data_IF_696398390190
#
_entry.id   IF_696398390190
#
_cell.length_a   1.000
_cell.length_b   1.000
_cell.length_c   1.000
_cell.angle_alpha   90.00
_cell.angle_beta   90.00
_cell.angle_gamma   90.00
#
_symmetry.space_group_name_H-M   'P 1'
#
loop_
_entity.id
_entity.type
_entity.pdbx_description
1 polymer ?
#
# COMPACT_ATOMS: atom_id res chain seq x y z
N UNK A 1 -3.96 -0.12 2.72
CA UNK A 1 -2.98 1.21 2.25
C UNK A 1 -3.98 2.76 3.20
N UNK A 2 -4.48 2.84 3.94
CA UNK A 2 -4.96 4.07 5.00
C UNK A 2 -4.46 4.05 5.73
N UNK A 3 -4.51 2.67 6.29
CA UNK A 3 -3.59 2.35 8.36
C UNK A 3 -2.27 2.77 7.90
N UNK A 4 -1.51 2.20 6.25
CA UNK A 4 0.17 1.96 6.46
C UNK A 4 -0.03 3.92 6.40
N UNK A 5 -0.40 4.53 5.33
CA UNK A 5 -0.66 5.96 5.06
C UNK A 5 -0.07 6.54 6.77
N UNK A 6 -1.13 6.44 7.46
CA UNK A 6 -1.84 7.11 8.93
C UNK A 6 -0.26 6.79 9.58
N UNK A 7 0.19 5.67 9.72
CA UNK A 7 1.25 4.86 10.40
C UNK A 7 2.74 6.02 10.14
N UNK A 8 2.86 5.58 8.13
CA UNK A 8 4.57 6.37 8.27
C UNK A 8 4.58 7.72 8.27
N UNK A 9 2.88 8.21 8.21
CA UNK A 9 2.61 9.92 8.52
C UNK A 9 3.27 10.07 10.00
N UNK A 10 2.77 9.21 11.14
CA UNK A 10 2.78 9.74 13.02
C UNK A 10 4.45 9.38 12.44
N UNK A 11 5.12 8.67 11.98
CA UNK A 11 6.15 7.65 12.61
C UNK A 11 7.36 9.34 11.29
N UNK A 12 6.75 10.03 10.68
CA UNK A 12 7.37 11.31 10.31
C UNK A 12 8.39 11.33 9.13
N UNK A 13 7.73 10.04 8.48
CA UNK A 13 8.60 9.61 6.43
C UNK A 13 8.45 11.30 6.00
N UNK A 14 9.52 11.96 5.58
CA UNK A 14 9.63 12.62 4.75
C UNK A 14 8.40 13.67 3.78
N UNK A 15 8.37 11.95 3.20
CA UNK A 15 7.38 11.99 1.66
C UNK A 15 7.07 10.83 1.39
N UNK A 16 5.39 11.52 1.29
CA UNK A 16 4.74 9.78 1.05
C UNK A 16 3.88 10.08 -0.05
N UNK A 17 4.36 9.38 -1.81
CA UNK A 17 3.57 9.68 -2.44
C UNK A 17 2.26 8.18 -2.49
N UNK A 18 0.98 8.61 -2.77
CA UNK A 18 0.01 7.91 -2.36
C UNK A 18 -0.52 7.78 -3.91
N UNK A 19 -0.66 6.68 -4.41
CA UNK A 19 -1.17 6.20 -5.53
C UNK A 19 -2.56 5.15 -5.33
N UNK A 20 -3.70 6.30 -5.60
CA UNK A 20 -5.51 5.47 -5.97
C UNK A 20 -5.90 5.72 -6.63
N UNK A 21 -6.77 5.24 -7.66
CA UNK A 21 -7.45 6.17 -8.80
C UNK A 21 -9.02 6.06 -8.47
N UNK A 22 -8.92 5.28 -7.22
CA UNK A 22 -10.27 4.74 -6.70
C UNK A 22 -10.77 5.96 -5.66
N UNK A 23 -12.13 5.92 -5.47
CA UNK A 23 -13.56 6.52 -4.82
C UNK A 23 -13.83 5.26 -3.50
N UNK A 24 -14.19 6.34 -2.17
CA UNK A 24 -15.03 6.16 -1.20
C UNK A 24 -15.99 4.94 -1.39
N UNK A 25 -16.29 3.95 -1.06
CA UNK A 25 -17.63 3.41 -1.25
C UNK A 25 -18.22 2.57 0.75
N UNK A 26 -19.62 2.43 0.47
CA UNK A 26 -20.18 2.07 1.62
C UNK A 26 -19.59 0.77 1.75
N UNK A 27 -19.16 -0.38 0.89
CA UNK A 27 -18.38 -1.15 1.08
C UNK A 27 -16.76 -1.09 1.70
N UNK A 28 -16.34 -0.01 1.88
CA UNK A 28 -14.80 0.22 2.35
C UNK A 28 -15.23 0.70 3.96
N UNK A 29 -16.23 0.96 4.18
CA UNK A 29 -16.35 1.74 5.88
C UNK A 29 -16.22 0.43 6.78
N UNK A 30 -16.39 -0.77 6.67
CA UNK A 30 -16.09 -1.68 7.15
C UNK A 30 -14.13 -1.81 7.75
N UNK A 31 -13.77 -1.47 6.82
CA UNK A 31 -11.92 -1.65 7.01
C UNK A 31 -11.48 -0.59 6.78
N UNK A 32 -11.95 -0.23 5.71
CA UNK A 32 -10.49 1.25 5.11
C UNK A 32 -10.41 2.46 6.56
N UNK A 33 -9.71 2.52 7.07
CA UNK A 33 -9.42 3.63 8.26
C UNK A 33 -9.89 4.88 8.06
N UNK A 34 -9.80 5.39 6.82
CA UNK A 34 -9.33 6.59 5.83
C UNK A 34 -11.06 7.00 5.82
N UNK A 35 -11.87 6.18 5.28
CA UNK A 35 -13.07 5.93 4.59
C UNK A 35 -14.30 6.51 6.19
N UNK A 36 -14.94 7.48 5.74
CA UNK A 36 -16.19 7.82 6.52
C UNK A 36 -17.63 8.22 5.95
N UNK A 37 -18.58 8.20 6.15
CA UNK A 37 -19.66 8.65 5.51
C UNK A 37 -19.79 9.58 4.30
N UNK A 38 -18.97 11.06 5.43
CA UNK A 38 -18.78 11.93 4.24
C UNK A 38 -17.64 11.82 3.07
N UNK A 39 -17.09 11.07 3.04
CA UNK A 39 -15.71 10.72 2.55
C UNK A 39 -16.28 9.88 1.09
N UNK A 40 -17.64 9.41 1.07
CA UNK A 40 -18.10 8.77 -0.18
C UNK A 40 -18.33 9.23 -1.36
N UNK A 41 -17.83 8.69 -2.48
CA UNK A 41 -17.70 9.37 -3.63
C UNK A 41 -16.19 10.28 -3.28
N UNK A 42 -15.55 10.04 -2.44
CA UNK A 42 -14.60 10.98 -2.59
C UNK A 42 -13.12 9.88 -3.30
N UNK A 43 -12.39 10.45 -3.86
CA UNK A 43 -10.97 10.13 -4.19
C UNK A 43 -9.97 9.52 -3.10
N UNK A 44 -9.79 8.17 -3.13
CA UNK A 44 -8.91 7.27 -2.01
C UNK A 44 -7.19 8.49 -1.55
N UNK A 45 -6.63 8.90 -2.49
CA UNK A 45 -5.01 9.14 -1.81
C UNK A 45 -5.58 10.64 -1.64
N UNK A 46 -6.32 11.47 -2.47
CA UNK A 46 -6.75 12.87 -1.86
C UNK A 46 -7.08 13.03 -0.80
N UNK A 47 -8.44 12.15 0.01
CA UNK A 47 -8.65 12.01 1.31
C UNK A 47 -7.49 11.18 2.32
N UNK A 48 -6.84 10.41 1.78
CA UNK A 48 -5.24 10.24 2.29
C UNK A 48 -4.22 11.27 2.76
N UNK A 49 -4.23 12.04 2.11
CA UNK A 49 -3.28 13.60 1.82
C UNK A 49 -3.70 14.51 2.62
N UNK A 50 -4.98 14.58 2.61
CA UNK A 50 -5.55 15.73 3.70
C UNK A 50 -5.70 14.88 5.26
N UNK A 51 -5.93 13.27 5.23
CA UNK A 51 -5.64 13.14 6.66
C UNK A 51 -3.91 12.99 6.97
N UNK A 52 -3.65 13.22 6.24
CA UNK A 52 -1.82 13.24 6.63
C UNK A 52 -1.92 14.35 6.95
N UNK A 53 -2.12 15.40 6.28
CA UNK A 53 -1.66 17.30 6.71
C UNK A 53 -2.35 17.63 7.71
N UNK A 54 -3.28 16.78 8.21
CA UNK A 54 -4.16 17.07 9.35
C UNK A 54 -3.54 15.86 11.06
N UNK A 55 -2.62 15.40 10.61
CA UNK A 55 -1.72 14.61 11.69
C UNK A 55 -0.66 14.98 11.75
N UNK A 56 0.32 14.69 10.58
CA UNK A 56 1.79 15.36 10.81
C UNK A 56 1.68 16.27 9.62
N UNK A 57 1.53 17.82 9.82
CA UNK A 57 1.53 18.75 8.89
C UNK A 57 3.16 18.93 7.94
N UNK A 58 4.19 18.37 9.13
CA UNK A 58 5.83 18.14 8.09
C UNK A 58 6.09 16.88 7.26
N UNK A 59 5.11 16.31 6.81
CA UNK A 59 5.02 14.99 6.06
C UNK A 59 4.40 15.99 4.49
N UNK A 60 5.28 15.64 3.57
CA UNK A 60 5.05 15.94 2.78
C UNK A 60 3.99 14.26 1.79
N UNK A 61 2.56 14.86 1.80
CA UNK A 61 1.99 14.18 0.86
C UNK A 61 1.51 14.07 -0.34
N UNK A 62 1.66 13.66 -1.23
CA UNK A 62 1.67 14.04 -2.86
C UNK A 62 0.46 12.91 -3.34
N UNK A 63 -0.76 13.18 -3.43
CA UNK A 63 -1.55 12.20 -3.60
C UNK A 63 -1.66 12.29 -5.67
N UNK A 64 -1.92 10.70 -5.73
CA UNK A 64 -1.37 10.51 -7.15
C UNK A 64 -3.32 9.80 -7.25
N UNK A 65 -3.87 10.38 -8.49
CA UNK A 65 -5.25 10.55 -8.00
C UNK A 65 -5.64 9.44 -9.57
N UNK A 66 -4.97 8.33 -9.98
CA UNK A 66 -5.02 7.24 -10.96
C UNK A 66 -4.79 5.93 -10.61
N UNK A 67 -5.48 5.26 -11.30
CA UNK A 67 -4.82 3.73 -11.39
C UNK A 67 -3.63 3.56 -11.87
N UNK A 68 -2.46 2.61 -10.93
CA UNK A 68 -0.85 2.23 -11.28
C UNK A 68 -1.32 1.39 -12.88
N UNK A 69 -0.63 1.76 -13.95
CA UNK A 69 -0.14 1.03 -15.24
C UNK A 69 0.74 0.91 -15.81
N UNK A 70 1.31 0.01 -16.83
CA UNK A 70 2.79 0.26 -17.38
C UNK A 70 3.29 1.70 -17.70
N UNK A 71 2.23 2.71 -18.18
CA UNK A 71 2.25 4.00 -18.83
C UNK A 71 3.02 4.80 -17.51
N UNK A 72 2.59 4.41 -15.94
CA UNK A 72 2.29 5.71 -15.28
C UNK A 72 3.23 5.33 -13.91
N UNK A 73 3.50 4.06 -13.71
CA UNK A 73 4.39 3.32 -13.22
C UNK A 73 5.96 4.11 -13.02
N UNK A 74 6.60 4.72 -14.19
CA UNK A 74 7.75 5.57 -14.25
C UNK A 74 7.72 6.44 -13.08
N UNK A 75 6.74 7.46 -13.41
CA UNK A 75 6.27 8.47 -13.05
C UNK A 75 6.29 8.07 -11.41
N UNK A 76 5.19 7.48 -10.79
CA UNK A 76 4.78 6.83 -9.29
C UNK A 76 6.20 6.37 -8.63
N UNK A 77 6.95 5.62 -9.86
CA UNK A 77 8.69 5.49 -8.82
C UNK A 77 9.90 6.58 -8.79
N UNK A 78 9.47 7.81 -9.23
CA UNK A 78 10.16 8.79 -9.50
C UNK A 78 10.98 9.23 -7.92
N UNK A 79 12.17 9.11 -7.30
CA UNK A 79 12.47 9.43 -6.48
C UNK A 79 12.09 8.86 -4.77
N UNK A 80 11.54 7.06 -5.36
CA UNK A 80 11.34 6.55 -4.42
C UNK A 80 12.18 5.36 -3.73
N UNK A 81 12.38 5.91 -2.06
CA UNK A 81 13.28 5.15 -1.83
C UNK A 81 12.49 3.27 -1.89
N UNK A 82 11.50 3.11 -1.55
CA UNK A 82 10.73 1.95 -0.87
C UNK A 82 9.18 2.11 -1.29
N UNK A 83 8.44 0.68 -2.12
CA UNK A 83 7.30 0.72 -2.09
C UNK A 83 6.77 0.48 -1.27
N UNK A 84 5.57 0.23 -1.03
CA UNK A 84 4.52 -0.12 0.00
C UNK A 84 3.33 -0.82 -0.74
N UNK A 85 3.11 -1.75 -0.99
CA UNK A 85 2.12 -2.40 -1.85
C UNK A 85 1.04 -3.02 -1.22
N UNK A 86 -0.13 -2.17 -1.07
CA UNK A 86 -1.49 -2.23 -0.27
C UNK A 86 -2.76 -2.58 -1.69
N UNK A 87 -2.04 -2.89 -2.83
CA UNK A 87 -2.99 -2.86 -3.84
C UNK A 87 -3.98 -4.02 -3.53
N UNK A 88 -5.37 -4.21 -4.51
CA UNK A 88 -6.13 -5.59 -4.52
C UNK A 88 -5.31 -6.21 -6.16
N UNK A 89 -5.65 -7.27 -6.03
CA UNK A 89 -5.52 -8.17 -7.23
C UNK A 89 -3.91 -8.29 -7.70
N UNK A 90 -3.70 -9.78 -8.16
CA UNK A 90 -2.61 -9.94 -8.65
C UNK A 90 -1.80 -9.71 -9.29
N UNK A 91 -2.17 -9.00 -10.72
CA UNK A 91 -1.71 -8.80 -12.02
C UNK A 91 -1.17 -7.04 -11.83
N UNK A 92 -1.96 -5.94 -10.87
CA UNK A 92 -1.15 -4.80 -10.81
C UNK A 92 -0.50 -5.04 -9.63
N UNK A 93 -0.16 -5.94 -8.73
CA UNK A 93 0.78 -6.11 -7.58
C UNK A 93 2.19 -6.74 -8.54
N UNK A 94 1.86 -7.60 -9.04
CA UNK A 94 3.25 -7.93 -9.85
C UNK A 94 3.65 -6.93 -10.95
N UNK A 95 2.61 -6.10 -12.04
CA UNK A 95 3.31 -5.07 -12.67
C UNK A 95 3.89 -3.79 -11.47
N UNK A 96 3.60 -3.59 -10.52
CA UNK A 96 4.30 -2.67 -9.65
C UNK A 96 5.85 -3.49 -9.28
N UNK A 97 5.76 -4.57 -8.59
CA UNK A 97 6.25 -5.26 -8.00
C UNK A 97 8.09 -5.46 -8.78
N UNK A 98 7.72 -6.01 -10.00
CA UNK A 98 8.75 -6.12 -11.43
C UNK A 98 8.95 -4.83 -11.53
N UNK A 99 8.35 -3.50 -11.33
CA UNK A 99 8.65 -1.85 -12.74
C UNK A 99 9.80 -1.53 -10.86
N UNK A 100 9.02 -1.72 -9.82
CA UNK A 100 10.02 -1.23 -8.35
C UNK A 100 11.55 -2.17 -8.52
N UNK A 101 11.46 -3.28 -8.36
CA UNK A 101 12.44 -4.22 -8.59
C UNK A 101 13.69 -4.08 -9.53
N UNK A 102 13.21 -3.75 -10.79
CA UNK A 102 13.86 -3.68 -12.47
C UNK A 102 14.70 -2.14 -11.65
N UNK A 103 14.18 -1.09 -10.60
CA UNK A 103 14.85 0.11 -10.64
C UNK A 103 15.56 0.14 -9.06
N UNK A 104 15.93 -0.91 -8.54
CA UNK A 104 16.31 -1.60 -7.40
C UNK A 104 15.65 -0.86 -5.96
N UNK A 105 14.39 -0.55 -6.08
CA UNK A 105 13.70 -0.08 -5.03
C UNK A 105 12.59 -1.57 -4.72
N UNK A 106 12.89 -1.72 -3.43
CA UNK A 106 12.86 -2.77 -2.46
C UNK A 106 11.03 -2.30 -2.16
N UNK A 107 10.89 -3.52 -1.81
CA UNK A 107 8.94 -3.91 -2.25
C UNK A 107 8.90 -4.44 -0.60
N UNK A 108 7.70 -3.14 0.21
CA UNK A 108 7.17 -4.66 1.67
C UNK A 108 5.75 -4.53 1.10
N UNK A 109 5.08 -5.27 1.32
CA UNK A 109 3.87 -5.47 0.84
C UNK A 109 2.76 -6.38 1.43
N UNK A 110 1.23 -6.65 1.09
CA UNK A 110 0.84 -6.93 2.45
C UNK A 110 -0.61 -7.53 1.37
N UNK A 111 -0.92 -8.95 1.86
CA UNK A 111 -2.11 -9.14 1.67
C UNK A 111 -3.42 -9.82 2.84
N UNK A 112 -4.50 -9.68 2.91
CA UNK A 112 -5.93 -10.45 3.75
C UNK A 112 -7.21 -10.90 2.87
N UNK A 113 -6.86 -11.78 3.28
CA UNK A 113 -8.13 -12.73 3.03
C UNK A 113 -9.16 -13.39 4.46
N UNK A 114 -10.00 -13.52 4.41
CA UNK A 114 -10.72 -13.44 6.00
C UNK A 114 -9.92 -12.78 7.20
N UNK A 115 -9.69 -13.87 8.25
CA UNK A 115 -8.63 -13.83 8.93
C UNK A 115 -6.90 -13.94 9.15
N UNK A 116 -6.82 -14.43 7.63
CA UNK A 116 -5.42 -14.47 7.11
C UNK A 116 -4.71 -13.03 7.08
N UNK A 117 -3.63 -12.72 7.66
CA UNK A 117 -2.78 -11.49 6.85
C UNK A 117 -1.05 -12.16 6.57
N UNK A 118 -0.75 -12.11 5.45
CA UNK A 118 0.26 -12.08 4.77
C UNK A 118 1.28 -10.74 4.85
N UNK A 119 2.37 -10.78 5.50
CA UNK A 119 3.06 -9.19 4.88
C UNK A 119 4.39 -9.93 4.96
N UNK A 120 5.61 -9.40 3.46
CA UNK A 120 7.11 -9.54 3.82
C UNK A 120 7.15 -8.49 2.75
N UNK A 121 8.58 -8.59 2.30
CA UNK A 121 9.32 -7.91 1.42
C UNK A 121 10.10 -8.32 0.51
N UNK A 122 10.47 -7.88 -0.36
CA UNK A 122 11.88 -8.33 -1.64
C UNK A 122 12.53 -7.17 -1.82
N UNK A 123 13.38 -7.72 -2.62
CA UNK A 123 14.51 -6.89 -2.96
C UNK A 123 14.88 -7.44 -4.64
N UNK A 124 15.65 -6.83 -5.46
CA UNK A 124 15.94 -6.89 -6.91
C UNK A 124 16.44 -8.52 -6.82
N UNK A 125 17.65 -9.04 -5.60
CA UNK A 125 18.41 -9.96 -5.44
C UNK A 125 17.56 -11.18 -4.44
N UNK A 126 16.77 -10.29 -3.69
CA UNK A 126 15.84 -11.50 -2.96
C UNK A 126 14.35 -11.39 -3.31
N UNK A 127 14.06 -12.05 -4.25
CA UNK A 127 12.29 -12.33 -4.28
C UNK A 127 11.92 -13.26 -3.24
N UNK A 128 11.02 -12.30 -2.49
CA UNK A 128 10.09 -12.69 -1.06
C UNK A 128 8.52 -12.79 -1.55
N UNK A 129 7.71 -11.98 -0.94
CA UNK A 129 6.47 -12.22 -0.97
C UNK A 129 5.90 -12.39 -2.10
N UNK A 130 6.44 -12.02 -3.42
CA UNK A 130 5.55 -11.80 -5.01
C UNK A 130 5.40 -13.35 -5.10
N UNK A 131 6.57 -14.11 -4.94
CA UNK A 131 6.33 -16.08 -4.83
C UNK A 131 5.29 -16.68 -4.27
N UNK A 132 4.57 -15.75 -3.06
CA UNK A 132 3.45 -16.56 -2.86
C UNK A 132 1.99 -15.85 -3.07
N UNK A 133 2.00 -14.62 -4.68
CA UNK A 133 0.78 -14.38 -4.84
C UNK A 133 -0.01 -15.27 -5.18
N UNK A 134 0.68 -16.68 -5.66
CA UNK A 134 0.02 -17.37 -6.65
C UNK A 134 0.04 -17.30 -8.69
N UNK A 135 -1.24 -17.74 -8.86
CA UNK A 135 -1.43 -17.54 -10.24
C UNK A 135 -2.52 -16.15 -10.46
N UNK A 136 -2.09 -15.13 -11.26
CA UNK A 136 -3.08 -14.55 -11.42
C UNK A 136 -4.58 -14.51 -12.22
N UNK A 137 -4.41 -15.89 -12.74
CA UNK A 137 -5.78 -16.68 -13.56
C UNK A 137 -6.74 -17.41 -11.88
N UNK A 138 -5.86 -17.75 -10.97
CA UNK A 138 -6.49 -18.06 -9.42
C UNK A 138 -7.52 -16.78 -9.11
N UNK A 139 -8.33 -17.99 -8.43
CA UNK A 139 -9.78 -16.91 -7.81
C UNK A 139 -9.02 -16.23 -6.45
N UNK A 140 -9.34 -15.23 -6.70
CA UNK A 140 -8.93 -14.06 -5.32
C UNK A 140 -9.49 -14.07 -3.85
N UNK A 141 -8.64 -14.96 -3.01
CA UNK A 141 -9.15 -15.39 -2.12
C UNK A 141 -9.50 -14.09 -1.15
N UNK A 142 -9.49 -12.63 -1.46
CA UNK A 142 -9.79 -11.80 -0.68
C UNK A 142 -11.04 -11.85 -0.94
N UNK A 143 -11.55 -11.77 -2.63
CA UNK A 143 -13.22 -11.93 -3.08
C UNK A 143 -13.90 -12.88 -2.74
N UNK A 144 -13.27 -14.03 -2.18
CA UNK A 144 -14.14 -15.06 -1.49
C UNK A 144 -14.05 -14.83 -0.52
N UNK A 145 -13.31 -14.42 0.83
CA UNK A 145 -13.41 -14.64 2.13
C UNK A 145 -13.56 -13.80 2.87
N UNK A 146 -13.62 -12.22 2.11
CA UNK A 146 -13.64 -10.74 2.31
C UNK A 146 -12.16 -10.17 3.28
N UNK A 147 -12.22 -9.34 3.97
CA UNK A 147 -11.15 -8.51 4.31
C UNK A 147 -12.03 -8.03 5.54
N UNK A 148 -11.17 -8.57 7.17
CA UNK A 148 -11.57 -8.00 8.25
C UNK A 148 -10.76 -7.08 8.75
N UNK A 149 -11.27 -6.05 9.51
CA UNK A 149 -10.97 -4.50 10.00
C UNK A 149 -9.43 -5.66 10.52
N UNK A 150 -9.64 -5.92 11.72
CA UNK A 150 -8.77 -6.67 12.78
C UNK A 150 -7.48 -7.02 11.89
N UNK A 151 -7.69 -7.67 10.75
CA UNK A 151 -6.59 -8.21 9.94
C UNK A 151 -6.22 -7.31 8.97
N UNK A 152 -6.47 -6.54 8.38
CA UNK A 152 -6.42 -5.40 7.68
C UNK A 152 -5.34 -4.52 8.31
N UNK A 153 -5.79 -4.11 9.77
CA UNK A 153 -4.61 -3.32 10.60
C UNK A 153 -3.66 -3.92 10.95
N UNK A 154 -3.54 -5.05 11.38
CA UNK A 154 -2.23 -6.04 12.10
C UNK A 154 -1.07 -6.13 10.39
N UNK A 155 -1.91 -6.22 9.35
CA UNK A 155 -1.36 -6.42 8.26
C UNK A 155 -0.26 -5.13 8.25
N UNK A 156 -0.92 -4.08 8.23
CA UNK A 156 -0.65 -2.55 7.80
C UNK A 156 0.07 -1.85 8.81
N UNK A 157 0.26 -2.23 10.08
CA UNK A 157 1.17 -2.14 11.50
C UNK A 157 2.60 -3.22 11.05
N UNK A 158 2.37 -4.18 10.67
CA UNK A 158 3.80 -4.88 10.20
C UNK A 158 4.31 -4.34 8.74
N UNK A 159 3.54 -4.03 7.91
CA UNK A 159 4.32 -3.42 6.39
C UNK A 159 4.66 -1.94 7.10
N UNK A 160 4.06 -0.88 8.29
CA UNK A 160 4.80 -0.02 8.39
C UNK A 160 5.92 -0.26 9.18
N UNK A 161 5.78 -1.13 9.68
CA UNK A 161 7.57 -1.30 10.93
C UNK A 161 8.04 -1.71 9.88
N UNK A 162 8.11 -2.44 8.97
CA UNK A 162 9.28 -2.69 8.15
C UNK A 162 9.82 -1.76 7.25
N UNK A 163 8.51 -1.13 6.79
CA UNK A 163 8.66 0.06 5.72
C UNK A 163 9.81 1.17 6.79
N UNK A 164 9.22 1.47 8.09
CA UNK A 164 10.38 2.30 8.80
C UNK A 164 11.49 1.89 9.35
N UNK A 165 11.64 0.58 9.56
CA UNK A 165 12.86 -0.11 9.68
C UNK A 165 13.98 0.06 8.52
N UNK A 166 13.77 -0.34 7.48
CA UNK A 166 13.99 0.05 6.11
C UNK A 166 14.57 1.53 5.96
N UNK A 167 13.67 2.44 6.09
CA UNK A 167 14.06 3.78 5.91
C UNK A 167 15.36 4.20 6.93
N UNK A 168 15.23 3.68 8.10
CA UNK A 168 16.13 3.74 9.56
C UNK A 168 17.62 3.34 9.20
N UNK A 169 17.58 1.54 8.36
CA UNK A 169 18.32 0.86 8.82
C UNK A 169 19.50 0.49 7.95
N UNK A 170 17.99 0.43 6.47
CA UNK A 170 18.44 0.12 4.95
C UNK A 170 18.67 -1.56 4.79
N UNK A 171 17.73 -2.20 6.20
CA UNK A 171 17.45 -3.50 5.84
C UNK A 171 16.31 -4.06 6.13
N UNK A 172 15.84 -5.18 5.50
CA UNK A 172 14.69 -5.57 5.42
C UNK A 172 14.78 -6.97 5.87
N UNK A 173 13.49 -7.56 6.62
CA UNK A 173 13.26 -9.10 7.14
C UNK A 173 13.81 -9.98 6.33
#
# INVERSE_FOLDING_TARGET
GGYVLELLARFGVGRIDVADGDVFEESNLNRQLLSSVDDLGRNKARVGAERAARIAPLVEVRPLEFFLDRTNLPLALEGVDVVVDALGGIAPRMALHDAALERGIPVVAGAVAGWTALVGSETAEKRGISLMWGDAAAPDAEHALGSLAPAVSLAAALMAAETSRYLLHGELA
#
